data_IF_402695924923
#
_entry.id   IF_402695924923
#
_cell.length_a   1.000
_cell.length_b   1.000
_cell.length_c   1.000
_cell.angle_alpha   90.00
_cell.angle_beta   90.00
_cell.angle_gamma   90.00
#
_symmetry.space_group_name_H-M   'P 1'
#
loop_
_entity.id
_entity.type
_entity.pdbx_description
1 polymer ?
#
# COMPACT_ATOMS: atom_id res chain seq x y z
N UNK A 1 0.30 13.65 -19.71
CA UNK A 1 0.53 12.91 -18.03
C UNK A 1 0.07 11.75 -17.72
N UNK A 2 1.01 11.32 -17.13
CA UNK A 2 0.79 9.88 -16.75
C UNK A 2 0.14 9.36 -15.37
N UNK A 3 -0.06 10.36 -14.72
CA UNK A 3 -0.65 10.48 -13.72
C UNK A 3 -2.39 10.74 -14.29
N UNK A 4 -3.72 10.57 -13.47
CA UNK A 4 -4.53 10.19 -13.46
C UNK A 4 -5.20 11.66 -12.75
N UNK A 5 -5.76 12.51 -13.54
CA UNK A 5 -6.09 14.09 -13.08
C UNK A 5 -7.19 13.95 -13.01
N UNK A 6 -7.48 14.76 -11.80
CA UNK A 6 -9.01 14.95 -11.61
C UNK A 6 -9.56 16.57 -11.52
N UNK A 7 -9.29 16.08 -12.97
CA UNK A 7 -9.86 18.20 -13.09
C UNK A 7 -11.06 17.06 -14.54
N UNK A 8 -12.13 18.49 -14.42
CA UNK A 8 -13.72 17.81 -15.08
C UNK A 8 -13.40 17.62 -16.51
N UNK A 9 -12.48 17.83 -17.03
CA UNK A 9 -12.54 17.34 -18.40
C UNK A 9 -11.84 16.21 -18.82
N UNK A 10 -11.18 15.48 -17.92
CA UNK A 10 -10.51 14.37 -17.99
C UNK A 10 -11.52 13.05 -17.79
N UNK A 11 -12.23 13.33 -16.88
CA UNK A 11 -13.31 12.11 -16.66
C UNK A 11 -14.78 12.89 -16.89
N UNK A 12 -15.29 12.44 -17.97
CA UNK A 12 -16.88 12.54 -17.78
C UNK A 12 -17.03 11.36 -16.70
N UNK A 13 -17.12 12.00 -15.46
CA UNK A 13 -17.46 10.99 -14.44
C UNK A 13 -18.62 10.09 -14.70
N UNK A 14 -19.71 10.47 -15.97
CA UNK A 14 -20.30 9.63 -16.61
C UNK A 14 -20.11 8.45 -17.42
N UNK A 15 -18.35 8.40 -17.61
CA UNK A 15 -17.39 7.33 -18.44
C UNK A 15 -17.11 6.49 -18.15
N UNK A 16 -17.01 6.67 -16.45
CA UNK A 16 -16.28 5.58 -15.50
C UNK A 16 -16.87 4.11 -15.55
N UNK A 17 -16.78 3.32 -16.78
CA UNK A 17 -17.36 2.39 -17.25
C UNK A 17 -16.89 1.31 -16.25
N UNK A 18 -15.96 1.54 -15.24
CA UNK A 18 -15.56 0.20 -14.04
C UNK A 18 -16.51 0.16 -12.94
N UNK A 19 -17.28 -0.53 -13.01
CA UNK A 19 -18.21 -1.06 -11.59
C UNK A 19 -17.32 -1.28 -10.48
N UNK A 20 -18.05 -0.41 -9.68
CA UNK A 20 -16.48 -0.98 -8.50
C UNK A 20 -17.34 -1.77 -7.63
N UNK A 21 -18.38 -2.50 -7.74
CA UNK A 21 -19.17 -4.00 -7.57
C UNK A 21 -18.24 -4.95 -8.05
N UNK A 22 -17.58 -4.96 -9.14
CA UNK A 22 -17.54 -5.95 -10.05
C UNK A 22 -16.13 -6.72 -8.86
N UNK A 23 -16.31 -8.14 -9.30
CA UNK A 23 -15.49 -9.02 -8.60
C UNK A 23 -14.07 -8.66 -9.23
N UNK A 24 -13.45 -8.34 -8.37
CA UNK A 24 -11.78 -9.01 -8.69
C UNK A 24 -11.48 -10.49 -8.27
N UNK A 25 -11.38 -11.36 -9.46
CA UNK A 25 -11.19 -12.52 -9.60
C UNK A 25 -9.85 -12.75 -8.98
N UNK A 26 -9.14 -13.97 -7.80
CA UNK A 26 -7.47 -14.22 -8.04
C UNK A 26 -7.14 -12.85 -6.85
N UNK A 27 -7.87 -12.08 -6.33
CA UNK A 27 -7.47 -11.45 -6.04
C UNK A 27 -6.49 -11.88 -4.28
N UNK A 28 -7.15 -12.94 -3.96
CA UNK A 28 -7.05 -13.42 -2.44
C UNK A 28 -5.41 -14.06 -3.28
N UNK A 29 -5.19 -14.39 -4.47
CA UNK A 29 -3.94 -14.78 -4.86
C UNK A 29 -2.88 -13.74 -4.91
N UNK A 30 -3.65 -12.58 -5.26
CA UNK A 30 -2.58 -11.41 -4.95
C UNK A 30 -2.28 -10.53 -3.58
N UNK A 31 -2.52 -10.89 -2.93
CA UNK A 31 -2.12 -10.59 -1.17
C UNK A 31 -0.54 -10.61 -1.19
N UNK A 32 -0.02 -11.88 -1.82
CA UNK A 32 1.82 -11.74 -1.61
C UNK A 32 2.20 -10.89 -2.56
N UNK A 33 1.38 -10.67 -3.79
CA UNK A 33 1.89 -9.22 -4.87
C UNK A 33 0.74 -8.41 -4.38
N UNK A 34 1.31 -7.62 -3.84
CA UNK A 34 0.22 -6.67 -3.66
C UNK A 34 0.54 -5.23 -4.87
N UNK A 35 1.40 -5.24 -5.43
CA UNK A 35 1.28 -4.04 -7.00
C UNK A 35 0.36 -5.07 -7.43
N UNK A 36 -0.07 -6.25 -8.01
CA UNK A 36 -1.10 -6.99 -9.11
C UNK A 36 -2.27 -6.42 -8.21
N UNK A 37 -2.31 -6.69 -6.98
CA UNK A 37 -4.11 -6.46 -6.34
C UNK A 37 -4.00 -4.90 -6.20
N UNK A 38 -3.49 -4.14 -6.82
CA UNK A 38 -3.48 -2.86 -6.43
C UNK A 38 -3.83 -2.55 -7.84
N UNK A 39 -3.85 -3.26 -8.91
CA UNK A 39 -3.90 -2.53 -10.15
C UNK A 39 -5.03 -3.04 -10.39
N UNK A 40 -5.50 -4.57 -10.38
CA UNK A 40 -6.93 -5.22 -10.38
C UNK A 40 -8.23 -4.59 -9.64
N UNK A 41 -7.58 -3.39 -8.55
CA UNK A 41 -8.49 -2.81 -7.75
C UNK A 41 -8.53 -1.73 -8.35
N UNK A 42 -7.97 -0.97 -9.72
CA UNK A 42 -7.87 0.45 -10.22
C UNK A 42 -8.40 0.37 -11.18
N UNK A 43 -9.44 1.43 -11.59
CA UNK A 43 -9.71 1.91 -12.74
C UNK A 43 -8.92 1.51 -13.74
N UNK A 44 -9.79 1.03 -14.46
CA UNK A 44 -8.74 0.80 -16.31
C UNK A 44 -8.15 -0.26 -15.32
N UNK A 45 -7.72 -0.91 -14.99
CA UNK A 45 -6.06 -1.77 -13.88
C UNK A 45 -4.92 -0.67 -14.12
N UNK A 46 -5.11 0.37 -13.90
CA UNK A 46 -3.80 1.34 -13.99
C UNK A 46 -3.64 1.43 -12.83
N UNK A 47 -2.08 0.97 -12.52
CA UNK A 47 -1.48 1.27 -11.08
C UNK A 47 0.06 1.92 -11.84
N UNK A 48 0.16 3.21 -11.28
CA UNK A 48 1.71 3.67 -11.23
C UNK A 48 2.29 3.68 -10.27
N UNK A 49 3.69 2.61 -10.16
CA UNK A 49 4.12 2.31 -8.83
C UNK A 49 5.31 3.18 -8.79
N UNK A 50 5.64 3.91 -7.87
CA UNK A 50 6.75 4.61 -7.45
C UNK A 50 7.92 3.91 -6.91
N UNK A 51 8.98 4.26 -7.23
CA UNK A 51 10.17 3.87 -6.79
C UNK A 51 10.47 2.20 -6.70
N UNK A 52 10.03 1.99 -8.11
CA UNK A 52 9.78 0.44 -8.07
C UNK A 52 11.12 -0.29 -8.19
N UNK A 53 12.06 0.12 -8.22
CA UNK A 53 13.91 -1.07 -7.94
C UNK A 53 13.88 -0.80 -7.19
N UNK A 54 13.20 0.48 -5.33
CA UNK A 54 13.73 0.52 -4.50
C UNK A 54 13.20 0.43 -3.40
N UNK A 55 13.81 -0.77 -2.44
CA UNK A 55 12.83 -1.71 -0.98
C UNK A 55 11.82 -1.97 -1.64
N UNK A 56 11.79 -2.87 -2.44
CA UNK A 56 10.81 -3.54 -3.46
C UNK A 56 9.88 -4.82 -2.40
N UNK A 57 10.35 -4.83 -0.86
CA UNK A 57 9.47 -5.58 0.06
C UNK A 57 8.11 -4.42 0.29
N UNK A 58 8.30 -3.00 0.13
CA UNK A 58 6.92 -2.24 0.02
C UNK A 58 6.89 -1.32 -1.38
N UNK A 59 5.47 -1.71 -1.42
CA UNK A 59 4.84 -0.69 -2.48
C UNK A 59 4.06 -0.01 -2.13
N UNK A 60 4.36 1.72 -3.09
CA UNK A 60 4.16 2.78 -3.13
C UNK A 60 3.62 3.21 -4.35
N UNK A 61 3.00 3.81 -4.97
CA UNK A 61 2.35 4.19 -5.94
C UNK A 61 0.72 4.85 -5.90
N UNK A 62 0.51 5.27 -7.04
CA UNK A 62 -0.81 5.68 -7.49
C UNK A 62 -2.30 5.07 -8.03
N UNK A 63 -3.32 5.10 -7.58
CA UNK A 63 -4.50 4.27 -8.14
C UNK A 63 -5.17 5.19 -8.36
N UNK A 64 -6.21 4.48 -9.31
CA UNK A 64 -7.55 5.41 -9.22
C UNK A 64 -8.72 4.64 -8.79
N UNK A 65 -9.74 5.23 -8.32
CA UNK A 65 -10.70 4.68 -7.91
C UNK A 65 -12.28 5.79 -7.93
N UNK A 66 -12.73 5.01 -9.05
CA UNK A 66 -14.06 6.21 -9.25
C UNK A 66 -13.35 7.22 -10.02
N UNK A 67 -12.55 7.26 -10.88
CA UNK A 67 -12.05 8.91 -11.30
C UNK A 67 -11.19 9.67 -10.17
N UNK A 68 -11.00 9.37 -8.84
CA UNK A 68 -10.15 10.06 -8.25
C UNK A 68 -8.97 9.24 -8.05
N UNK A 69 -7.96 10.03 -7.99
CA UNK A 69 -6.33 9.64 -7.37
C UNK A 69 -6.53 9.44 -6.33
N UNK A 70 -5.89 7.91 -5.50
CA UNK A 70 -5.30 7.71 -4.64
C UNK A 70 -4.13 7.16 -4.16
N UNK A 71 -3.49 7.48 -3.23
CA UNK A 71 -1.86 7.05 -2.99
C UNK A 71 -2.28 5.45 -2.53
N UNK A 72 -1.71 4.93 -2.60
CA UNK A 72 -1.40 3.41 -2.19
C UNK A 72 0.04 3.12 -1.93
N UNK A 73 -0.01 2.41 -0.72
CA UNK A 73 1.37 1.72 0.18
C UNK A 73 1.04 0.26 0.55
N UNK A 74 1.60 -1.08 0.26
CA UNK A 74 1.58 -1.81 0.44
C UNK A 74 2.28 -2.66 0.82
N UNK A 75 2.46 -3.65 1.70
CA UNK A 75 3.62 -4.92 1.75
C UNK A 75 3.50 -5.52 1.05
N UNK A 76 4.97 -6.24 0.53
CA UNK A 76 4.98 -6.96 -0.83
C UNK A 76 5.55 -8.54 -0.15
N UNK A 77 5.33 -9.51 -0.42
CA UNK A 77 6.17 -10.51 -0.03
C UNK A 77 6.67 -11.52 -1.16
N UNK A 78 5.98 -11.37 -2.27
CA UNK A 78 6.58 -11.77 -3.69
C UNK A 78 6.40 -10.79 -4.50
N UNK A 79 6.98 -11.19 -5.26
CA UNK A 79 7.27 -10.33 -7.15
C UNK A 79 7.15 -11.09 -8.24
N UNK A 80 6.27 -11.04 -8.67
CA UNK A 80 6.20 -11.80 -10.41
C UNK A 80 6.39 -11.11 -11.21
N UNK A 81 7.11 -11.75 -12.72
CA UNK A 81 7.09 -10.92 -13.85
C UNK A 81 5.97 -11.13 -14.63
N UNK A 82 6.14 -11.08 -16.07
CA UNK A 82 5.21 -10.22 -16.71
C UNK A 82 4.36 -12.28 -17.26
N UNK A 83 5.12 -12.98 -16.79
CA UNK A 83 5.05 -14.61 -17.16
C UNK A 83 4.88 -15.07 -15.94
N UNK A 84 4.29 -14.44 -14.99
CA UNK A 84 3.99 -15.07 -13.91
C UNK A 84 5.30 -15.98 -13.14
N UNK A 85 6.25 -15.50 -13.66
CA UNK A 85 7.26 -16.61 -12.62
C UNK A 85 7.47 -15.62 -11.19
N UNK A 86 8.00 -16.16 -10.50
CA UNK A 86 8.50 -15.91 -9.13
C UNK A 86 9.95 -15.25 -9.26
N UNK A 87 10.28 -13.76 -9.52
CA UNK A 87 11.10 -13.56 -9.22
C UNK A 87 11.83 -13.17 -8.01
N UNK A 88 11.72 -12.69 -7.00
CA UNK A 88 12.00 -12.33 -6.04
C UNK A 88 10.87 -12.20 -4.02
N UNK A 89 11.42 -13.22 -3.58
CA UNK A 89 10.32 -13.92 -2.56
C UNK A 89 11.30 -12.69 -1.13
N UNK A 90 10.38 -12.40 -0.07
CA UNK A 90 10.56 -11.81 1.02
C UNK A 90 10.07 -12.35 2.08
N UNK A 91 10.66 -12.57 3.60
CA UNK A 91 10.06 -12.80 4.44
C UNK A 91 8.72 -12.38 5.13
N UNK A 92 8.23 -11.50 4.42
CA UNK A 92 6.85 -10.42 5.50
C UNK A 92 7.21 -9.80 6.46
N UNK A 93 8.86 -9.21 6.58
CA UNK A 93 8.83 -8.44 7.38
C UNK A 93 9.17 -7.42 7.23
N UNK A 94 8.81 -5.73 7.60
CA UNK A 94 8.81 -4.57 7.47
C UNK A 94 10.52 -3.94 7.63
N UNK A 95 11.26 -4.23 6.48
CA UNK A 95 12.49 -3.53 6.52
C UNK A 95 12.21 -1.94 6.81
N UNK A 96 14.00 -1.42 7.09
CA UNK A 96 13.85 0.24 7.60
C UNK A 96 13.88 0.73 6.48
N UNK A 97 14.18 0.51 5.14
CA UNK A 97 13.99 1.03 3.48
C UNK A 97 12.86 1.04 3.23
N UNK A 98 11.64 -0.22 3.45
CA UNK A 98 10.45 0.04 2.91
C UNK A 98 9.65 1.03 3.95
N UNK A 99 10.15 0.72 5.44
CA UNK A 99 9.47 1.51 5.95
C UNK A 99 10.03 3.20 5.53
N UNK A 100 11.04 3.85 5.30
CA UNK A 100 11.09 4.55 4.97
C UNK A 100 10.65 5.69 3.84
N UNK A 101 10.87 4.22 2.96
CA UNK A 101 9.80 4.78 1.12
C UNK A 101 8.53 5.00 1.84
N UNK A 102 8.01 3.96 2.17
CA UNK A 102 6.38 4.64 3.19
C UNK A 102 6.09 5.69 3.53
N UNK A 103 7.02 6.29 4.41
CA UNK A 103 6.62 7.70 5.31
C UNK A 103 7.04 8.56 4.15
N UNK A 104 7.91 8.76 3.07
CA UNK A 104 8.17 10.16 2.46
C UNK A 104 7.09 9.68 1.48
N UNK A 105 6.44 8.34 1.03
CA UNK A 105 5.04 8.60 -0.14
C UNK A 105 4.13 9.21 0.93
N UNK A 106 3.71 8.92 1.83
CA UNK A 106 2.31 9.46 2.90
C UNK A 106 2.96 10.73 3.23
N UNK A 107 4.01 11.10 3.64
CA UNK A 107 4.02 13.00 3.42
C UNK A 107 3.89 13.92 2.26
N UNK A 108 4.19 12.59 1.41
CA UNK A 108 3.51 13.21 -0.62
C UNK A 108 2.56 13.20 -0.39
N UNK A 109 2.13 12.69 -0.13
CA UNK A 109 0.41 12.36 -0.28
C UNK A 109 0.00 13.05 0.49
N UNK A 110 0.05 13.41 1.89
CA UNK A 110 -0.58 15.18 2.72
C UNK A 110 -0.67 15.95 2.36
N UNK A 111 0.62 16.64 1.31
CA UNK A 111 0.92 17.67 0.99
C UNK A 111 0.65 17.83 -0.65
N UNK A 112 -0.01 17.02 -0.83
CA UNK A 112 -1.02 17.14 -2.06
C UNK A 112 -2.31 16.91 -2.01
N UNK A 113 -2.77 16.49 -0.47
CA UNK A 113 -4.37 16.28 -0.02
C UNK A 113 -4.70 15.21 -1.41
N UNK A 114 -3.77 13.92 -1.35
CA UNK A 114 -4.09 12.52 -2.36
C UNK A 114 -4.57 11.31 -0.84
N UNK A 115 -5.47 11.40 -1.09
CA UNK A 115 -6.06 10.26 0.26
C UNK A 115 -5.73 8.83 0.26
N UNK A 116 -5.15 8.06 1.27
CA UNK A 116 -4.15 7.02 1.40
C UNK A 116 -4.96 5.67 1.39
N UNK A 117 -4.69 4.36 1.14
CA UNK A 117 -5.26 3.56 0.92
C UNK A 117 -4.19 2.22 1.51
N UNK A 118 -4.09 2.13 2.29
CA UNK A 118 -2.81 0.81 2.68
C UNK A 118 -3.73 -0.20 2.73
N UNK A 119 -2.55 -1.76 2.24
CA UNK A 119 -2.89 -2.74 2.18
C UNK A 119 -1.95 -3.37 2.76
N UNK A 120 -2.49 -3.85 3.99
CA UNK A 120 -1.54 -4.68 5.09
C UNK A 120 -1.27 -6.40 5.32
N UNK A 121 -0.07 -6.39 5.10
CA UNK A 121 0.75 -8.17 5.13
C UNK A 121 1.94 -7.94 5.37
N UNK A 122 2.10 -7.93 6.79
CA UNK A 122 3.25 -7.91 7.26
C UNK A 122 3.42 -8.89 8.94
N UNK A 123 4.32 -9.41 9.36
CA UNK A 123 4.80 -10.91 10.07
C UNK A 123 5.76 -9.83 11.01
N UNK A 124 5.93 -8.79 10.86
CA UNK A 124 6.88 -8.42 12.06
C UNK A 124 8.05 -7.41 11.33
N UNK A 125 9.04 -6.53 12.25
CA UNK A 125 10.01 -5.98 11.73
C UNK A 125 10.94 -6.96 12.02
N UNK A 126 12.18 -6.46 10.29
CA UNK A 126 13.08 -6.89 9.87
C UNK A 126 14.28 -7.30 10.87
N UNK A 127 14.38 -8.44 11.29
CA UNK A 127 15.74 -8.40 12.46
C UNK A 127 16.80 -8.89 11.77
N UNK A 128 18.13 -7.85 11.72
CA UNK A 128 19.03 -7.91 11.42
C UNK A 128 20.12 -7.33 12.32
N UNK A 129 21.40 -7.45 12.22
CA UNK A 129 22.61 -6.78 12.95
C UNK A 129 22.44 -5.28 11.80
N UNK A 130 22.55 -5.37 11.12
CA UNK A 130 22.63 -3.87 10.41
C UNK A 130 20.97 -3.15 10.44
N UNK A 131 20.17 -3.76 10.67
CA UNK A 131 18.75 -3.36 10.64
C UNK A 131 18.38 -2.85 11.98
N UNK A 132 19.05 -3.00 13.27
CA UNK A 132 18.98 -2.95 14.52
C UNK A 132 19.16 -1.07 14.84
N UNK A 133 20.27 -0.56 14.12
CA UNK A 133 20.97 0.23 13.90
C UNK A 133 19.75 1.59 13.60
N UNK A 134 19.01 0.98 12.57
CA UNK A 134 18.26 2.12 11.65
C UNK A 134 16.23 1.70 11.79
N UNK A 135 16.06 0.83 12.14
CA UNK A 135 14.98 0.03 12.11
C UNK A 135 13.99 0.82 12.98
N UNK A 136 14.74 1.03 14.68
CA UNK A 136 13.73 1.99 14.80
C UNK A 136 13.28 3.46 14.47
N UNK A 137 14.16 4.07 14.07
CA UNK A 137 14.10 5.34 13.66
C UNK A 137 13.35 5.55 12.18
N UNK A 138 13.38 4.64 11.04
CA UNK A 138 12.17 4.18 10.08
C UNK A 138 10.99 4.14 10.65
N UNK A 139 10.78 2.96 11.51
CA UNK A 139 9.33 2.90 11.79
C UNK A 139 8.76 4.08 12.60
N UNK A 140 9.75 4.87 13.50
CA UNK A 140 9.20 5.93 14.19
C UNK A 140 8.53 6.92 13.20
N UNK A 141 9.46 7.18 12.02
CA UNK A 141 9.37 8.24 11.20
C UNK A 141 8.09 7.41 10.30
N UNK A 142 7.68 6.14 10.02
CA UNK A 142 6.55 5.58 9.28
C UNK A 142 5.07 6.12 10.10
N UNK A 143 5.16 5.53 11.68
CA UNK A 143 3.81 6.08 12.43
C UNK A 143 3.84 7.54 12.63
N UNK A 144 4.73 8.12 12.70
CA UNK A 144 4.70 9.94 12.79
C UNK A 144 4.02 10.68 11.00
N UNK A 145 4.65 9.85 10.19
CA UNK A 145 4.06 10.29 8.95
C UNK A 145 2.32 9.82 9.09
N UNK A 146 2.14 8.66 9.17
CA UNK A 146 0.41 8.31 9.52
C UNK A 146 0.00 8.86 10.19
N UNK A 147 0.42 9.12 11.78
CA UNK A 147 -0.38 9.80 12.50
C UNK A 147 -0.73 10.98 12.10
N UNK A 148 0.52 12.03 11.78
CA UNK A 148 0.23 13.61 11.26
C UNK A 148 -0.57 13.48 10.25
N UNK A 149 -0.80 12.35 9.00
CA UNK A 149 -1.27 12.72 8.23
C UNK A 149 -2.71 13.28 8.19
N UNK A 150 -3.39 14.47 7.53
CA UNK A 150 -4.29 14.93 7.64
C UNK A 150 -5.23 14.44 6.40
N UNK A 151 -5.13 13.88 5.39
CA UNK A 151 -5.50 13.32 4.41
C UNK A 151 -6.45 11.89 4.89
N UNK A 152 -7.77 11.40 4.46
CA UNK A 152 -8.22 10.28 4.24
C UNK A 152 -7.49 8.98 4.25
N UNK A 153 -7.48 8.32 4.99
CA UNK A 153 -6.73 6.97 5.49
C UNK A 153 -7.21 5.84 5.91
N UNK A 154 -7.15 4.77 4.83
CA UNK A 154 -7.86 3.63 4.48
C UNK A 154 -6.76 2.31 4.63
N UNK A 155 -6.97 1.53 5.78
CA UNK A 155 -6.12 0.20 5.65
C UNK A 155 -7.17 -1.07 5.83
N UNK A 156 -6.73 -1.70 4.52
CA UNK A 156 -7.30 -2.99 4.68
C UNK A 156 -6.25 -4.29 4.65
N UNK A 157 -6.32 -4.94 6.03
CA UNK A 157 -5.55 -6.37 6.41
C UNK A 157 -5.92 -7.60 5.67
N UNK A 158 -4.94 -7.93 4.30
CA UNK A 158 -4.92 -8.59 3.14
C UNK A 158 -4.11 -10.12 3.46
N UNK A 159 -3.41 -9.69 4.93
CA UNK A 159 -2.75 -11.13 4.92
C UNK A 159 -2.71 -11.28 6.70
N UNK A 160 -1.15 -11.02 7.04
CA UNK A 160 -0.87 -11.11 8.13
C UNK A 160 -0.62 -9.14 8.94
N UNK A 161 -1.08 -9.40 9.75
CA UNK A 161 -1.27 -8.63 11.10
C UNK A 161 -0.11 -8.23 11.95
N UNK A 162 0.80 -8.58 12.43
CA UNK A 162 1.50 -9.12 13.72
C UNK A 162 2.36 -7.84 14.03
N UNK A 163 2.12 -7.61 15.35
CA UNK A 163 2.57 -7.08 16.53
C UNK A 163 2.57 -5.63 16.29
N UNK A 164 4.01 -4.63 16.95
CA UNK A 164 4.33 -3.55 16.69
C UNK A 164 4.39 -3.00 15.25
N UNK A 165 4.37 -3.85 14.08
CA UNK A 165 4.92 -3.73 12.45
C UNK A 165 3.51 -3.36 12.05
N UNK A 166 2.17 -4.19 11.95
CA UNK A 166 1.19 -3.45 12.61
C UNK A 166 0.55 -2.41 12.60
N UNK A 167 0.91 -1.68 13.91
CA UNK A 167 0.70 -1.00 14.37
C UNK A 167 0.89 0.87 13.45
N UNK A 168 2.53 0.47 13.16
CA UNK A 168 3.06 1.32 12.36
C UNK A 168 2.50 1.42 10.86
N UNK A 169 1.64 0.43 10.36
CA UNK A 169 1.29 0.19 8.59
C UNK A 169 -0.61 0.72 9.26
N UNK A 170 -0.18 2.37 9.46
CA UNK A 170 -1.62 2.30 9.16
C UNK A 170 -2.74 2.08 10.28
N UNK A 171 -2.40 1.60 11.22
CA UNK A 171 -3.27 0.80 12.08
C UNK A 171 -4.48 1.89 12.36
N UNK A 172 -5.04 1.27 13.39
CA UNK A 172 -6.95 2.06 13.49
C UNK A 172 -6.35 3.24 14.73
N UNK A 173 -5.56 2.56 15.87
CA UNK A 173 -4.79 3.27 17.02
C UNK A 173 -3.70 4.55 16.85
N UNK A 174 -2.93 4.92 15.30
CA UNK A 174 -2.70 5.61 14.86
C UNK A 174 -3.42 6.78 14.16
N UNK A 175 -4.47 6.28 13.49
CA UNK A 175 -5.32 7.35 13.15
C UNK A 175 -5.82 7.13 11.92
N UNK A 176 -5.78 5.66 11.00
CA UNK A 176 -6.67 5.43 10.68
C UNK A 176 -8.04 5.80 10.57
N UNK A 177 -8.51 6.24 9.64
CA UNK A 177 -10.13 6.61 9.68
C UNK A 177 -10.94 5.27 9.64
N UNK A 178 -10.98 4.47 9.15
CA UNK A 178 -11.12 2.79 8.85
C UNK A 178 -10.53 1.91 8.66
N UNK A 179 -10.35 0.74 9.40
CA UNK A 179 -10.10 -0.40 9.11
C UNK A 179 -10.89 -1.68 8.73
N UNK A 180 -10.08 -2.30 7.71
CA UNK A 180 -10.88 -3.65 7.31
C UNK A 180 -9.90 -4.88 7.85
N UNK A 181 -9.96 -5.73 7.23
CA UNK A 181 -9.69 -7.03 7.57
C UNK A 181 -10.65 -8.11 6.14
N UNK A 182 -9.46 -9.02 5.27
CA UNK A 182 -10.21 -10.14 4.88
C UNK A 182 -10.33 -11.08 4.85
N UNK A 183 -11.27 -12.08 5.26
CA UNK A 183 -11.86 -13.27 6.07
C UNK A 183 -10.85 -13.86 6.53
N UNK A 184 -9.88 -14.17 5.27
CA UNK A 184 -8.47 -15.37 5.99
C UNK A 184 -7.38 -14.84 6.51
N UNK A 185 -7.39 -13.09 7.13
CA UNK A 185 -6.70 -12.50 7.32
C UNK A 185 -6.35 -12.76 9.06
N UNK A 186 -4.49 -12.84 9.18
CA UNK A 186 -4.27 -13.14 10.66
C UNK A 186 -4.19 -11.84 11.08
N UNK A 187 -4.44 -11.91 12.26
CA UNK A 187 -4.35 -10.52 13.13
C UNK A 187 -3.50 -11.35 14.44
N UNK A 188 -2.60 -10.64 15.24
CA UNK A 188 -1.88 -10.72 16.42
C UNK A 188 -0.85 -10.15 17.04
#
# INVERSE_FOLDING_TARGET
CMLPCNNEEDASYDECLDDLNRACEGIENAAEDTAIALANISDSNIFFETKKNYAKDMVTGFIRLNGMTVGAVANRSKVYDEEANLVEEFDGSLSAKGAKKAAEFVEFCDAFNIPVLTLTNVAGFKASKCSEKTLAKAAAKLTYAFANATVPKVNVIVGKAFGSAYVAMNSKSIGADMVYAWPEAEIG
#
